data_IF_745568933284
#
_entry.id   IF_745568933284
#
_cell.length_a   1.000
_cell.length_b   1.000
_cell.length_c   1.000
_cell.angle_alpha   90.00
_cell.angle_beta   90.00
_cell.angle_gamma   90.00
#
_symmetry.space_group_name_H-M   'P 1'
#
loop_
_entity.id
_entity.type
_entity.pdbx_description
1 polymer ?
#
# COMPACT_ATOMS: atom_id res chain seq x y z
N UNK A 1 -45.00 -16.11 -7.05
CA UNK A 1 -43.78 -17.20 -6.80
C UNK A 1 -42.78 -16.44 -8.19
N UNK A 2 -43.45 -16.67 -9.86
CA UNK A 2 -42.79 -16.53 -10.75
C UNK A 2 -42.24 -15.19 -10.43
N UNK A 3 -43.21 -13.95 -10.65
CA UNK A 3 -42.50 -12.60 -10.65
C UNK A 3 -41.40 -11.71 -9.32
N UNK A 4 -41.27 -12.58 -8.25
CA UNK A 4 -40.09 -12.64 -7.57
C UNK A 4 -38.75 -12.86 -7.65
N UNK A 5 -38.89 -14.25 -8.96
CA UNK A 5 -37.61 -14.91 -9.49
C UNK A 5 -37.25 -13.69 -10.20
N UNK A 6 -37.86 -13.20 -11.46
CA UNK A 6 -38.10 -12.48 -12.65
C UNK A 6 -37.07 -11.31 -12.18
N UNK A 7 -37.57 -10.85 -10.57
CA UNK A 7 -37.12 -9.74 -10.26
C UNK A 7 -35.66 -9.36 -9.48
N UNK A 8 -35.51 -10.63 -8.75
CA UNK A 8 -34.71 -11.21 -8.50
C UNK A 8 -33.06 -11.31 -9.62
N UNK A 9 -33.59 -12.25 -10.70
CA UNK A 9 -32.59 -12.34 -11.55
C UNK A 9 -32.53 -11.10 -12.31
N UNK A 10 -33.27 -9.94 -12.50
CA UNK A 10 -32.80 -8.65 -13.69
C UNK A 10 -31.85 -8.00 -12.19
N UNK A 11 -32.21 -8.18 -10.93
CA UNK A 11 -31.51 -7.50 -10.15
C UNK A 11 -29.69 -8.09 -10.06
N UNK A 12 -29.90 -9.19 -10.00
CA UNK A 12 -28.92 -10.00 -10.48
C UNK A 12 -27.66 -10.11 -11.79
N UNK A 13 -28.51 -9.54 -12.72
CA UNK A 13 -28.08 -9.17 -13.80
C UNK A 13 -27.84 -7.55 -13.88
N UNK A 14 -28.26 -6.65 -13.14
CA UNK A 14 -28.11 -5.30 -13.27
C UNK A 14 -26.60 -5.64 -12.15
N UNK A 15 -26.26 -6.01 -11.58
CA UNK A 15 -25.17 -6.39 -10.27
C UNK A 15 -23.64 -7.09 -11.03
N UNK A 16 -24.04 -7.89 -12.19
CA UNK A 16 -23.12 -8.51 -12.94
C UNK A 16 -22.86 -7.51 -14.22
N UNK A 17 -23.83 -6.43 -14.54
CA UNK A 17 -23.36 -5.91 -15.23
C UNK A 17 -22.49 -4.25 -14.70
N UNK A 18 -21.66 -3.66 -15.32
CA UNK A 18 -20.90 -2.79 -14.60
C UNK A 18 -21.37 -1.68 -15.51
N UNK A 19 -22.42 -0.69 -14.17
CA UNK A 19 -22.96 0.68 -14.63
C UNK A 19 -21.43 1.50 -15.23
N UNK A 20 -22.42 2.55 -16.47
CA UNK A 20 -21.92 3.60 -16.97
C UNK A 20 -21.15 3.90 -15.64
N UNK A 21 -21.27 3.85 -14.51
CA UNK A 21 -20.62 4.74 -13.58
C UNK A 21 -19.65 4.05 -12.70
N UNK A 22 -20.02 3.13 -12.63
CA UNK A 22 -18.56 2.23 -12.44
C UNK A 22 -17.66 2.47 -13.73
N UNK A 23 -17.71 2.37 -14.98
CA UNK A 23 -16.79 2.71 -15.64
C UNK A 23 -16.34 4.62 -16.07
N UNK A 24 -17.31 5.10 -15.67
CA UNK A 24 -16.66 6.42 -15.41
C UNK A 24 -15.76 6.67 -14.34
N UNK A 25 -15.86 6.00 -13.42
CA UNK A 25 -15.24 5.80 -11.77
C UNK A 25 -13.79 5.28 -12.07
N UNK A 26 -13.88 4.30 -12.88
CA UNK A 26 -12.49 3.44 -13.24
C UNK A 26 -11.81 4.49 -14.45
N UNK A 27 -12.57 4.92 -15.66
CA UNK A 27 -11.27 5.75 -16.57
C UNK A 27 -10.70 7.33 -15.47
N UNK A 28 -11.64 7.64 -14.42
CA UNK A 28 -11.19 8.91 -14.31
C UNK A 28 -10.24 8.51 -13.07
N UNK A 29 -10.41 7.61 -12.31
CA UNK A 29 -9.19 7.02 -11.25
C UNK A 29 -8.04 6.84 -12.23
N UNK A 30 -8.14 6.64 -13.17
CA UNK A 30 -6.55 6.25 -14.00
C UNK A 30 -6.25 7.28 -14.31
N UNK A 31 -7.21 8.23 -14.91
CA UNK A 31 -6.96 9.78 -15.08
C UNK A 31 -6.37 10.18 -14.83
N UNK A 32 -6.74 10.40 -12.98
CA UNK A 32 -5.98 11.02 -11.82
C UNK A 32 -4.62 10.33 -11.68
N UNK A 33 -4.25 8.76 -11.78
CA UNK A 33 -3.10 8.05 -11.54
C UNK A 33 -2.47 8.89 -12.73
N UNK A 34 -2.75 8.52 -13.57
CA UNK A 34 -1.27 8.81 -15.05
C UNK A 34 -1.59 10.35 -14.70
N UNK A 35 -2.46 11.27 -14.37
CA UNK A 35 -2.10 12.73 -14.43
C UNK A 35 -0.99 12.94 -13.68
N UNK A 36 -0.75 12.56 -12.10
CA UNK A 36 0.18 12.70 -11.08
C UNK A 36 1.62 11.82 -11.47
N UNK A 37 1.44 11.09 -12.28
CA UNK A 37 2.63 10.07 -12.32
C UNK A 37 3.36 10.98 -13.81
N UNK A 38 2.19 11.27 -14.29
CA UNK A 38 3.32 11.90 -15.84
C UNK A 38 3.54 13.56 -15.36
N UNK A 39 2.72 13.90 -14.55
CA UNK A 39 3.27 15.56 -13.83
C UNK A 39 4.27 15.68 -12.97
N UNK A 40 4.85 14.51 -12.39
CA UNK A 40 5.72 13.87 -11.44
C UNK A 40 6.68 13.58 -12.47
N UNK A 41 6.45 12.51 -13.05
CA UNK A 41 7.74 12.08 -13.98
C UNK A 41 8.24 12.80 -15.46
N UNK A 42 7.17 13.67 -16.05
CA UNK A 42 7.98 14.50 -17.00
C UNK A 42 8.21 15.91 -16.62
N UNK A 43 7.34 16.39 -16.39
CA UNK A 43 7.20 18.19 -16.12
C UNK A 43 8.11 18.13 -14.60
N UNK A 44 8.31 17.49 -13.86
CA UNK A 44 9.60 17.71 -13.08
C UNK A 44 10.36 16.68 -12.92
N UNK A 45 11.72 16.86 -14.03
CA UNK A 45 12.63 16.47 -14.45
C UNK A 45 13.38 15.88 -12.87
N UNK A 46 13.25 15.06 -11.79
CA UNK A 46 14.44 15.04 -10.83
C UNK A 46 15.89 14.88 -11.12
N UNK A 47 16.55 16.38 -10.79
CA UNK A 47 17.62 16.91 -11.53
C UNK A 47 18.82 15.46 -11.14
N UNK A 48 18.63 14.97 -9.59
CA UNK A 48 19.52 13.77 -9.56
C UNK A 48 18.95 12.42 -9.08
N UNK A 49 19.57 10.96 -9.64
CA UNK A 49 19.30 10.20 -8.99
C UNK A 49 19.05 10.08 -7.21
N UNK A 50 20.03 10.80 -6.97
CA UNK A 50 20.54 10.47 -4.92
C UNK A 50 18.75 11.02 -5.09
N UNK A 51 18.35 12.23 -5.57
CA UNK A 51 16.64 12.68 -5.09
C UNK A 51 15.70 11.89 -5.26
N UNK A 52 15.65 11.12 -6.58
CA UNK A 52 14.45 10.01 -6.46
C UNK A 52 14.68 8.87 -5.98
N UNK A 53 15.68 8.02 -5.69
CA UNK A 53 16.23 7.05 -4.27
C UNK A 53 16.06 7.35 -3.27
N UNK A 54 16.24 8.61 -2.54
CA UNK A 54 16.75 9.08 -1.16
C UNK A 54 15.77 9.93 -1.03
N UNK A 55 14.76 10.05 -1.75
CA UNK A 55 13.63 11.65 -1.46
C UNK A 55 14.86 12.55 -0.47
N UNK A 56 15.26 13.16 -1.58
CA UNK A 56 16.30 14.27 -0.78
C UNK A 56 16.81 14.62 0.79
N UNK A 57 16.80 13.18 1.80
CA UNK A 57 17.21 13.30 2.84
C UNK A 57 16.98 14.01 3.90
N UNK A 58 15.42 14.61 3.72
CA UNK A 58 14.57 15.14 4.26
C UNK A 58 13.25 14.94 3.74
N UNK A 59 12.84 13.74 3.66
CA UNK A 59 11.38 13.03 3.64
C UNK A 59 11.01 12.76 5.13
N UNK A 60 10.31 13.80 5.44
CA UNK A 60 9.48 13.47 6.45
C UNK A 60 9.02 12.61 7.12
N UNK A 61 9.14 12.22 8.26
CA UNK A 61 8.37 10.42 8.66
C UNK A 61 7.25 10.32 7.95
N UNK A 62 6.60 11.43 7.96
CA UNK A 62 5.00 11.44 7.49
C UNK A 62 4.94 10.67 6.07
N UNK A 63 5.36 11.37 5.08
CA UNK A 63 4.91 10.52 3.60
C UNK A 63 5.54 9.06 3.61
N UNK A 64 6.47 8.62 4.01
CA UNK A 64 7.68 7.74 4.38
C UNK A 64 6.00 6.12 4.98
N UNK A 65 6.01 6.66 6.33
CA UNK A 65 5.04 6.34 6.97
C UNK A 65 3.38 5.64 6.23
N UNK A 66 3.02 6.62 5.80
CA UNK A 66 1.56 6.86 4.90
C UNK A 66 1.75 5.51 3.34
N UNK A 67 3.26 5.71 3.00
CA UNK A 67 3.54 4.83 1.97
C UNK A 67 3.52 3.53 2.42
N UNK A 68 4.41 3.69 3.84
CA UNK A 68 4.59 1.95 4.11
C UNK A 68 3.20 1.13 4.58
N UNK A 69 2.23 2.16 5.09
CA UNK A 69 1.10 1.56 5.23
C UNK A 69 0.15 1.71 3.94
N UNK A 70 0.11 2.21 2.91
CA UNK A 70 -0.64 2.13 1.53
C UNK A 70 -0.11 0.60 0.93
N UNK A 71 1.03 0.29 1.37
CA UNK A 71 1.66 -0.90 0.86
C UNK A 71 1.16 -2.13 1.08
N UNK A 72 0.95 -1.88 2.96
CA UNK A 72 0.63 -2.99 3.50
C UNK A 72 -0.76 -3.34 3.53
N UNK A 73 -2.05 -2.54 3.05
CA UNK A 73 -3.44 -2.58 2.72
C UNK A 73 -3.04 -3.34 1.43
N UNK A 74 -3.17 -4.09 1.08
CA UNK A 74 -2.75 -4.96 -0.38
C UNK A 74 -4.67 -5.43 -0.82
N UNK A 75 -4.90 -5.65 -1.56
CA UNK A 75 -6.59 -6.23 -2.07
C UNK A 75 -6.46 -7.33 -1.38
N UNK A 76 -5.59 -8.01 -0.53
CA UNK A 76 -6.05 -9.47 0.07
C UNK A 76 -6.06 -9.27 1.32
N UNK A 77 -5.64 -8.11 2.15
CA UNK A 77 -6.38 -7.76 3.27
C UNK A 77 -7.71 -6.91 3.29
N UNK A 78 -8.26 -6.45 2.06
CA UNK A 78 -9.56 -6.25 1.69
C UNK A 78 -10.67 -7.34 1.70
N UNK A 79 -10.26 -7.90 0.84
CA UNK A 79 -11.46 -9.28 0.55
C UNK A 79 -11.02 -9.87 1.44
N UNK A 80 -9.23 -10.13 2.08
CA UNK A 80 -9.09 -11.17 2.93
C UNK A 80 -9.71 -11.10 4.87
N UNK A 81 -9.73 -10.25 5.21
CA UNK A 81 -10.16 -9.74 6.51
C UNK A 81 -11.47 -10.22 6.76
N UNK A 82 -12.74 -9.65 5.57
CA UNK A 82 -14.09 -10.14 6.13
C UNK A 82 -14.08 -11.42 5.73
N UNK A 83 -13.51 -12.19 4.93
CA UNK A 83 -13.72 -13.70 4.67
C UNK A 83 -13.10 -14.56 5.84
N UNK A 84 -11.98 -14.11 6.63
CA UNK A 84 -10.79 -14.27 7.42
C UNK A 84 -12.05 -14.18 8.60
N UNK A 85 -13.15 -13.21 9.23
CA UNK A 85 -14.21 -13.12 10.40
C UNK A 85 -15.45 -13.66 10.15
N UNK A 86 -15.74 -14.07 8.79
CA UNK A 86 -16.93 -14.91 8.05
C UNK A 86 -16.49 -16.27 8.37
N UNK A 87 -15.38 -16.66 8.30
CA UNK A 87 -14.87 -18.15 8.34
C UNK A 87 -14.19 -18.46 10.09
N UNK A 88 -13.70 -17.63 11.21
CA UNK A 88 -13.07 -17.77 12.22
C UNK A 88 -13.94 -16.72 13.08
N UNK A 89 -14.91 -16.07 13.05
CA UNK A 89 -15.94 -15.50 13.86
C UNK A 89 -14.58 -14.47 15.10
N UNK A 90 -15.07 -14.95 16.07
CA UNK A 90 -14.08 -13.80 17.10
C UNK A 90 -12.64 -14.24 17.43
N UNK A 91 -11.62 -14.95 16.92
CA UNK A 91 -10.68 -15.51 17.02
C UNK A 91 -10.14 -14.48 16.19
N UNK A 92 -10.33 -14.05 14.59
CA UNK A 92 -9.53 -12.68 14.13
C UNK A 92 -9.16 -11.79 15.09
N UNK A 93 -9.49 -11.16 16.06
CA UNK A 93 -9.41 -10.67 16.95
C UNK A 93 -8.23 -10.20 17.97
N UNK A 94 -7.77 -11.61 17.63
CA UNK A 94 -6.19 -11.50 18.58
C UNK A 94 -4.88 -11.25 17.32
N UNK A 95 -5.21 -11.28 16.11
CA UNK A 95 -4.31 -10.30 14.91
C UNK A 95 -4.28 -8.91 15.31
N UNK A 96 -5.25 -8.50 16.17
CA UNK A 96 -5.08 -7.07 16.35
C UNK A 96 -3.90 -6.89 17.35
N UNK A 97 -3.96 -7.76 18.50
CA UNK A 97 -2.90 -7.67 19.42
C UNK A 97 -1.65 -8.37 19.18
N UNK A 98 -1.47 -8.71 18.17
CA UNK A 98 0.13 -9.35 17.79
C UNK A 98 0.25 -7.72 16.72
N UNK A 99 -0.78 -7.03 15.75
CA UNK A 99 -0.35 -5.88 14.90
C UNK A 99 0.14 -4.80 16.22
N UNK A 100 -0.63 -5.15 17.14
CA UNK A 100 0.03 -3.45 18.45
C UNK A 100 1.10 -3.73 19.30
N UNK A 101 1.69 -5.25 19.11
CA UNK A 101 2.48 -5.56 19.89
C UNK A 101 4.11 -5.35 18.71
N UNK A 102 3.98 -5.81 17.23
CA UNK A 102 4.72 -5.62 16.44
C UNK A 102 4.57 -3.98 16.36
N UNK A 103 3.95 -3.48 16.36
CA UNK A 103 3.93 -1.80 16.39
C UNK A 103 4.78 -1.09 17.40
N UNK A 104 5.09 -1.71 18.76
CA UNK A 104 5.71 -1.26 19.55
C UNK A 104 7.20 -1.54 19.16
N UNK A 105 7.39 -3.21 18.50
CA UNK A 105 8.80 -3.83 18.46
C UNK A 105 9.60 -3.21 17.72
N UNK A 106 8.46 -3.06 16.41
CA UNK A 106 9.21 -1.75 15.26
C UNK A 106 9.68 -0.67 15.69
N UNK A 107 8.67 0.31 16.48
CA UNK A 107 9.47 1.70 17.14
C UNK A 107 10.23 1.28 17.75
N UNK A 108 10.82 0.68 18.93
CA UNK A 108 11.94 -0.02 19.73
C UNK A 108 13.39 -0.43 19.01
N UNK A 109 13.00 -1.16 18.00
CA UNK A 109 14.03 -1.67 17.52
C UNK A 109 14.49 -1.33 15.61
N UNK A 110 13.73 -1.02 15.18
CA UNK A 110 13.40 -0.78 13.90
C UNK A 110 13.63 0.77 13.51
N UNK A 111 13.79 1.36 14.69
CA UNK A 111 13.53 3.16 14.75
C UNK A 111 15.18 3.32 15.26
N UNK A 112 15.87 2.70 16.55
CA UNK A 112 16.92 3.39 16.35
C UNK A 112 18.25 3.04 14.91
N UNK A 113 17.89 1.47 14.99
CA UNK A 113 18.20 0.86 13.50
C UNK A 113 19.09 1.78 12.15
N UNK A 114 17.67 2.11 12.00
CA UNK A 114 17.62 2.94 11.14
C UNK A 114 18.10 4.50 11.44
N UNK A 115 18.13 4.74 12.32
CA UNK A 115 18.24 6.48 12.59
C UNK A 115 20.02 6.60 13.01
N UNK A 116 20.64 5.13 13.44
CA UNK A 116 21.84 4.93 13.55
C UNK A 116 22.69 4.77 12.01
N UNK A 117 21.89 4.05 11.15
CA UNK A 117 22.66 4.46 10.12
C UNK A 117 22.96 5.43 8.95
N UNK A 118 21.97 6.49 8.93
CA UNK A 118 22.09 7.39 8.23
C UNK A 118 22.79 7.15 6.94
N UNK A 119 22.59 5.39 6.53
CA UNK A 119 22.88 4.55 5.26
C UNK A 119 21.87 4.57 4.16
N UNK A 120 21.81 5.25 3.27
CA UNK A 120 20.97 4.87 1.73
C UNK A 120 20.96 3.63 0.82
N UNK A 121 21.79 2.35 1.98
CA UNK A 121 21.50 1.47 1.22
C UNK A 121 22.37 0.20 2.12
N UNK A 122 21.72 -1.00 2.36
CA UNK A 122 21.86 -2.08 3.23
C UNK A 122 23.17 -2.48 2.55
N UNK A 123 23.91 -2.05 2.14
CA UNK A 123 25.14 -2.91 1.16
C UNK A 123 26.70 -2.36 1.20
N UNK A 124 26.15 -1.09 1.97
CA UNK A 124 27.58 -0.25 2.38
C UNK A 124 28.70 -1.29 3.02
N UNK A 125 28.24 -1.81 3.98
CA UNK A 125 29.30 -2.34 4.73
C UNK A 125 29.89 -3.51 4.53
N UNK A 126 29.34 -4.39 3.34
CA UNK A 126 29.99 -5.31 2.52
C UNK A 126 31.04 -4.87 1.54
N UNK A 127 30.48 -3.68 0.90
CA UNK A 127 31.71 -3.14 -0.15
C UNK A 127 33.16 -2.37 0.63
N UNK A 128 32.60 -2.02 2.09
CA UNK A 128 33.88 -1.34 2.89
C UNK A 128 34.91 -2.42 3.16
N UNK A 129 34.66 -3.81 3.17
CA UNK A 129 35.84 -5.26 3.53
C UNK A 129 35.71 -5.64 2.64
N UNK A 130 35.48 -5.43 0.86
CA UNK A 130 35.61 -5.61 -0.30
C UNK A 130 37.24 -5.26 -0.96
N UNK A 131 37.11 -3.58 -0.94
CA UNK A 131 38.27 -2.83 -1.17
C UNK A 131 39.27 -2.91 -0.34
N UNK A 132 39.14 -3.68 0.99
CA UNK A 132 40.58 -3.79 1.79
C UNK A 132 40.92 -5.44 1.43
N UNK A 133 41.29 -5.60 0.13
CA UNK A 133 41.96 -6.91 -0.62
C UNK A 133 42.75 -6.38 -2.08
#
# INVERSE_FOLDING_TARGET
MADIQDNVIDMVYKMQRFSWVDYVVFVFMLAISAFVGVYWGFLKKQTTQSDYLLGGRNMQVLPVSMSLVASFISGITLLGSPTEVYMYGTQYSYIIIGIFLMSIFMTQVYLPVFHELKITSNYEPWYGLMSSK
#
